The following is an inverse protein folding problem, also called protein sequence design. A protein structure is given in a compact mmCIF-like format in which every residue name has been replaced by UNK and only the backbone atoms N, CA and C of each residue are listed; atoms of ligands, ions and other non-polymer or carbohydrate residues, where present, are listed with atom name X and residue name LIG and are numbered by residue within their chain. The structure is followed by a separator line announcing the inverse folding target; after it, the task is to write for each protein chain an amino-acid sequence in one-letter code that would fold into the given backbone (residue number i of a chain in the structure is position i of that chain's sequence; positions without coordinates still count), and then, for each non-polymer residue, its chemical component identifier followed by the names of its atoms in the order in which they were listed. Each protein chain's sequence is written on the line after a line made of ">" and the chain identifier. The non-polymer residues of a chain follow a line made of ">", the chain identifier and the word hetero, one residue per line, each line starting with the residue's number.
data_IF_767857609965
#
_entry.id   IF_767857609965
#
_cell.length_a   1.000
_cell.length_b   1.000
_cell.length_c   1.000
_cell.angle_alpha   90.00
_cell.angle_beta   90.00
_cell.angle_gamma   90.00
#
_symmetry.space_group_name_H-M   'P 1'
#
loop_
_entity.id
_entity.type
_entity.pdbx_description
1 polymer ?
#
# COMPACT_ATOMS: atom_id res chain seq x y z
N UNK A 1 19.07 18.39 -8.92
CA UNK A 1 18.46 18.73 -10.16
C UNK A 1 18.30 18.42 -11.66
N UNK A 2 17.68 17.58 -12.00
CA UNK A 2 17.88 16.64 -13.28
C UNK A 2 16.25 16.94 -13.86
N UNK A 3 16.23 17.19 -15.12
CA UNK A 3 15.26 16.81 -16.32
C UNK A 3 15.00 15.46 -16.61
N UNK A 4 13.71 14.91 -16.27
CA UNK A 4 13.31 13.84 -16.88
C UNK A 4 12.29 13.91 -17.97
N UNK A 5 12.45 12.93 -19.22
CA UNK A 5 11.32 12.61 -20.26
C UNK A 5 10.04 11.36 -20.25
N UNK A 6 9.32 11.67 -19.43
CA UNK A 6 8.47 10.53 -19.43
C UNK A 6 7.26 10.34 -20.01
N UNK A 7 7.13 9.13 -20.71
CA UNK A 7 5.83 8.53 -21.19
C UNK A 7 5.77 7.38 -20.70
N UNK A 8 4.19 6.80 -21.77
CA UNK A 8 3.60 5.25 -20.93
C UNK A 8 3.27 4.90 -22.65
N UNK A 9 2.17 4.04 -22.62
CA UNK A 9 2.07 2.92 -23.47
C UNK A 9 1.04 2.34 -23.35
N UNK A 10 -0.33 2.59 -23.83
CA UNK A 10 -1.84 2.05 -23.86
C UNK A 10 -1.79 0.08 -24.76
N UNK A 11 -2.70 -0.16 -25.15
CA UNK A 11 -3.23 -1.08 -25.79
C UNK A 11 -4.35 -0.85 -26.39
N UNK A 12 -4.63 -1.16 -27.48
CA UNK A 12 -5.46 -0.06 -28.21
C UNK A 12 -5.76 -1.30 -29.70
N UNK A 13 -6.56 -1.76 -30.43
CA UNK A 13 -6.63 -1.81 -31.93
C UNK A 13 -7.38 -0.54 -32.42
N UNK A 14 -7.85 0.50 -31.70
CA UNK A 14 -8.40 1.52 -32.78
C UNK A 14 -7.05 2.34 -33.27
N UNK A 15 -7.35 3.26 -34.53
CA UNK A 15 -6.18 4.17 -34.99
C UNK A 15 -6.00 5.12 -33.90
N UNK A 16 -4.80 4.80 -34.85
CA UNK A 16 -3.62 6.23 -33.86
C UNK A 16 -4.01 7.89 -34.37
N UNK A 17 -5.02 8.53 -35.49
CA UNK A 17 -5.47 9.29 -35.55
C UNK A 17 -6.61 10.01 -35.01
N UNK A 18 -7.52 8.95 -34.59
CA UNK A 18 -8.85 9.05 -34.14
C UNK A 18 -8.57 8.87 -32.24
N UNK A 19 -7.43 8.64 -31.45
CA UNK A 19 -7.13 8.17 -30.33
C UNK A 19 -6.46 9.71 -29.65
N UNK A 20 -7.15 10.32 -28.36
CA UNK A 20 -6.17 11.64 -27.42
C UNK A 20 -6.42 10.96 -26.27
N UNK A 21 -5.59 11.53 -25.72
CA UNK A 21 -5.47 11.15 -24.04
C UNK A 21 -5.12 12.29 -23.41
N UNK A 22 -5.76 12.52 -22.05
CA UNK A 22 -5.27 13.45 -21.33
C UNK A 22 -3.95 12.10 -20.09
N UNK A 23 -2.98 12.78 -20.06
CA UNK A 23 -2.03 12.18 -19.17
C UNK A 23 -1.84 13.23 -17.89
N UNK A 24 -2.18 12.76 -16.51
CA UNK A 24 -1.22 13.46 -15.33
C UNK A 24 -0.56 12.60 -14.68
N UNK A 25 0.57 12.96 -14.22
CA UNK A 25 1.52 12.34 -13.37
C UNK A 25 1.84 13.19 -12.28
N UNK A 26 1.88 12.89 -11.08
CA UNK A 26 1.56 13.15 -9.71
C UNK A 26 2.19 11.98 -8.42
N UNK A 27 2.22 12.91 -7.46
CA UNK A 27 2.51 12.55 -6.19
C UNK A 27 1.89 13.27 -5.25
N UNK A 28 1.41 12.67 -4.23
CA UNK A 28 0.81 13.41 -2.70
C UNK A 28 1.49 12.79 -1.26
N UNK A 29 1.63 14.45 -0.57
CA UNK A 29 2.35 14.45 0.79
C UNK A 29 2.08 13.76 1.45
N UNK A 30 1.67 13.72 2.71
CA UNK A 30 0.99 13.65 4.00
C UNK A 30 -0.20 14.45 4.46
N UNK A 31 -0.35 15.52 3.70
CA UNK A 31 -1.51 16.26 3.72
C UNK A 31 -2.25 15.74 2.68
N UNK A 32 -1.81 15.02 1.64
CA UNK A 32 -2.46 15.05 0.41
C UNK A 32 -2.33 16.08 -0.91
N UNK A 33 -1.70 16.98 -0.46
CA UNK A 33 -1.45 17.62 -1.83
C UNK A 33 -0.59 17.34 -2.57
N UNK A 34 -1.27 17.48 -3.84
CA UNK A 34 -0.79 16.99 -5.23
C UNK A 34 0.50 17.87 -6.00
N UNK A 35 1.42 16.91 -6.10
CA UNK A 35 2.48 17.34 -6.74
C UNK A 35 2.92 17.22 -8.22
N UNK A 36 2.72 17.83 -9.36
CA UNK A 36 1.98 17.33 -10.56
C UNK A 36 3.07 17.59 -11.41
N UNK A 37 3.98 16.13 -12.15
CA UNK A 37 4.98 16.48 -13.00
C UNK A 37 4.89 17.11 -14.23
N UNK A 38 3.39 16.06 -14.63
CA UNK A 38 2.93 16.49 -15.80
C UNK A 38 1.06 16.29 -15.89
N UNK A 39 0.57 17.06 -16.49
CA UNK A 39 -0.75 17.38 -16.82
C UNK A 39 -0.80 17.55 -18.01
N UNK A 40 -1.26 17.09 -18.94
CA UNK A 40 -1.71 17.00 -20.42
C UNK A 40 -3.05 16.76 -20.98
N UNK A 41 -3.20 17.53 -21.84
CA UNK A 41 -4.93 17.34 -22.24
C UNK A 41 -5.23 17.06 -23.93
N UNK A 42 -6.05 16.11 -23.78
CA UNK A 42 -6.05 15.60 -25.48
C UNK A 42 -5.04 15.40 -26.18
N UNK A 43 -3.48 14.76 -25.73
CA UNK A 43 -2.50 14.90 -27.08
C UNK A 43 -2.70 13.91 -27.31
N UNK A 44 -2.18 13.48 -28.55
CA UNK A 44 -1.66 12.56 -29.69
C UNK A 44 -1.14 11.19 -29.15
N UNK A 45 -1.03 10.39 -29.74
CA UNK A 45 -0.62 9.27 -29.38
C UNK A 45 1.00 9.28 -30.53
N UNK A 46 2.11 8.65 -30.45
CA UNK A 46 2.90 7.90 -31.27
C UNK A 46 2.69 6.43 -31.96
N UNK A 47 3.18 6.47 -33.07
CA UNK A 47 3.10 4.77 -33.98
C UNK A 47 2.82 3.82 -33.45
N UNK A 48 3.35 3.21 -31.58
CA UNK A 48 3.37 2.26 -31.01
C UNK A 48 2.69 2.02 -29.98
N UNK A 49 1.52 3.42 -30.10
CA UNK A 49 0.44 3.57 -28.83
C UNK A 49 0.87 4.18 -27.78
N UNK A 50 2.12 4.60 -27.41
CA UNK A 50 2.96 5.60 -26.76
C UNK A 50 2.64 6.99 -26.35
N UNK A 51 2.58 7.39 -25.72
CA UNK A 51 2.27 9.00 -25.30
C UNK A 51 3.63 9.60 -25.78
N UNK A 52 3.27 11.11 -26.34
CA UNK A 52 4.39 11.38 -26.25
C UNK A 52 5.49 11.99 -24.54
N UNK A 53 6.27 12.09 -25.54
CA UNK A 53 7.77 12.27 -24.61
C UNK A 53 6.87 13.90 -23.58
N UNK A 54 7.02 13.82 -22.29
CA UNK A 54 6.55 14.81 -21.78
C UNK A 54 7.72 15.06 -20.51
N UNK A 55 8.29 16.46 -20.46
CA UNK A 55 9.63 16.94 -20.16
C UNK A 55 9.18 17.66 -18.15
N UNK A 56 9.70 16.89 -17.97
CA UNK A 56 9.60 17.42 -16.30
C UNK A 56 10.02 18.86 -16.35
N UNK A 57 9.82 19.73 -14.77
CA UNK A 57 10.75 20.62 -14.56
C UNK A 57 11.79 20.10 -14.03
N UNK A 58 12.42 21.14 -13.59
CA UNK A 58 13.80 20.87 -12.89
C UNK A 58 13.44 19.67 -11.30
N UNK A 59 13.58 18.51 -11.05
CA UNK A 59 13.45 17.64 -10.27
C UNK A 59 14.66 17.38 -9.33
N UNK A 60 13.79 16.77 -7.83
CA UNK A 60 15.42 16.49 -7.25
C UNK A 60 15.09 15.24 -6.46
N UNK A 61 13.88 14.47 -6.93
CA UNK A 61 13.23 13.15 -6.59
C UNK A 61 14.13 12.50 -7.38
N UNK A 62 14.06 10.89 -6.15
CA UNK A 62 14.77 10.05 -6.38
C UNK A 62 14.21 9.62 -7.70
N UNK A 63 14.74 8.62 -8.55
CA UNK A 63 14.39 7.59 -9.43
C UNK A 63 13.43 6.32 -8.73
N UNK A 64 13.66 6.27 -7.55
CA UNK A 64 13.06 5.26 -6.40
C UNK A 64 12.18 5.74 -5.98
N UNK A 65 11.62 7.41 -6.10
CA UNK A 65 10.29 8.07 -6.10
C UNK A 65 9.28 7.65 -6.93
N UNK A 66 7.87 6.98 -5.96
CA UNK A 66 7.08 6.30 -6.70
C UNK A 66 5.90 7.63 -7.05
N UNK A 67 5.54 7.46 -8.12
CA UNK A 67 4.23 8.54 -8.90
C UNK A 67 2.85 7.85 -8.90
N UNK A 68 1.68 8.62 -8.77
CA UNK A 68 0.83 7.85 -9.53
C UNK A 68 0.45 8.72 -11.06
N UNK A 69 0.02 7.95 -12.36
CA UNK A 69 -0.11 7.84 -13.35
C UNK A 69 -1.61 7.80 -13.12
N UNK A 70 -2.33 8.44 -14.12
CA UNK A 70 -3.91 9.09 -14.58
C UNK A 70 -3.61 9.10 -15.67
N UNK A 71 -4.76 8.31 -16.54
CA UNK A 71 -4.79 8.36 -18.14
C UNK A 71 -6.04 8.45 -18.63
N UNK A 72 -6.69 9.68 -19.30
CA UNK A 72 -7.77 8.81 -19.77
C UNK A 72 -8.04 9.28 -21.12
N UNK A 73 -8.04 8.38 -21.92
CA UNK A 73 -8.31 7.99 -23.00
C UNK A 73 -9.84 8.60 -24.01
N UNK A 74 -9.21 9.42 -25.03
CA UNK A 74 -10.90 9.98 -25.73
C UNK A 74 -10.32 8.71 -26.80
N UNK A 75 -11.52 9.14 -27.87
CA UNK A 75 -12.02 8.57 -29.16
C UNK A 75 -12.77 9.89 -29.97
N UNK A 76 -11.90 10.71 -31.13
CA UNK A 76 -11.83 11.31 -32.08
C UNK A 76 -13.47 10.94 -33.08
N UNK A 77 -14.05 11.83 -33.30
CA UNK A 77 -14.95 11.85 -34.88
C UNK A 77 -14.87 12.94 -35.72
N UNK A 78 -15.81 12.39 -36.75
CA UNK A 78 -15.95 13.56 -37.69
C UNK A 78 -16.52 14.79 -36.64
N UNK A 79 -17.16 14.69 -35.80
CA UNK A 79 -18.33 16.18 -35.41
C UNK A 79 -17.72 15.87 -33.65
N UNK A 80 -17.14 14.66 -33.00
CA UNK A 80 -17.31 14.95 -31.19
C UNK A 80 -15.90 14.23 -31.07
N UNK A 81 -15.54 14.68 -29.84
CA UNK A 81 -13.89 14.20 -28.91
C UNK A 81 -15.00 12.96 -28.10
N UNK A 82 -15.49 12.01 -27.70
CA UNK A 82 -15.85 11.45 -26.60
C UNK A 82 -14.88 10.22 -25.73
N UNK A 83 -15.11 10.97 -24.42
CA UNK A 83 -14.47 9.98 -23.45
C UNK A 83 -14.60 8.53 -23.07
N UNK A 84 -13.67 7.83 -23.52
CA UNK A 84 -14.11 6.41 -23.15
C UNK A 84 -14.34 5.99 -21.85
N UNK A 85 -14.04 6.38 -21.00
CA UNK A 85 -14.31 6.09 -19.62
C UNK A 85 -14.33 7.27 -18.93
N UNK A 86 -15.39 6.97 -17.87
CA UNK A 86 -15.77 8.39 -16.74
C UNK A 86 -14.97 8.30 -15.73
N UNK A 87 -13.49 7.35 -16.07
CA UNK A 87 -12.69 7.54 -14.50
C UNK A 87 -11.72 7.46 -15.05
N UNK A 88 -10.14 8.18 -14.93
CA UNK A 88 -8.71 7.82 -15.54
C UNK A 88 -8.42 6.40 -15.28
N UNK A 89 -7.67 5.56 -15.71
CA UNK A 89 -7.32 5.06 -15.42
C UNK A 89 -6.02 5.20 -14.57
N UNK A 90 -5.85 4.57 -13.45
CA UNK A 90 -4.35 4.60 -12.25
C UNK A 90 -3.72 3.55 -12.36
N UNK A 91 -2.56 4.12 -11.91
CA UNK A 91 -1.32 3.07 -11.71
C UNK A 91 -0.37 4.01 -11.39
N UNK A 92 0.80 3.01 -10.63
CA UNK A 92 1.87 3.59 -9.56
C UNK A 92 3.48 3.15 -10.21
N UNK A 93 3.77 4.56 -11.12
CA UNK A 93 5.24 3.70 -11.42
C UNK A 93 6.34 4.35 -10.76
N UNK A 94 7.47 4.17 -10.57
CA UNK A 94 8.92 5.25 -9.91
C UNK A 94 9.18 5.85 -11.00
N UNK A 95 9.65 6.87 -10.88
CA UNK A 95 10.38 8.26 -11.56
C UNK A 95 11.14 7.24 -12.16
N UNK A 96 11.94 6.25 -11.78
CA UNK A 96 12.62 5.57 -13.01
C UNK A 96 12.46 4.72 -13.44
N UNK A 97 11.53 3.69 -13.38
CA UNK A 97 10.35 3.65 -14.28
C UNK A 97 10.07 4.18 -15.89
N UNK A 98 9.49 5.46 -15.05
CA UNK A 98 9.19 6.50 -16.24
C UNK A 98 10.15 6.94 -17.08
N UNK A 99 11.15 7.06 -16.48
CA UNK A 99 11.94 7.76 -17.53
C UNK A 99 12.97 6.60 -18.23
N UNK A 100 12.91 5.63 -17.67
CA UNK A 100 13.34 4.45 -18.70
C UNK A 100 12.69 3.91 -19.69
N UNK A 101 11.45 4.05 -19.61
CA UNK A 101 10.13 4.02 -20.70
C UNK A 101 9.65 2.18 -20.31
N UNK A 102 9.84 2.30 -19.21
CA UNK A 102 9.33 1.26 -18.54
C UNK A 102 8.06 1.26 -17.53
N UNK A 103 7.38 2.36 -17.93
CA UNK A 103 5.81 2.52 -17.05
C UNK A 103 4.66 2.10 -18.14
N UNK A 104 4.85 1.04 -18.69
CA UNK A 104 3.72 0.37 -18.08
C UNK A 104 3.86 -1.59 -18.13
N UNK A 105 2.88 -2.30 -18.27
CA UNK A 105 2.83 -3.77 -18.27
C UNK A 105 2.78 -4.34 -18.81
N UNK A 106 4.02 -5.63 -18.96
CA UNK A 106 3.43 -6.42 -20.00
C UNK A 106 1.95 -7.54 -20.06
N UNK A 107 1.54 -7.67 -18.85
CA UNK A 107 0.19 -8.41 -18.79
C UNK A 107 -0.94 -6.98 -18.94
N UNK A 108 -2.00 -7.39 -20.21
CA UNK A 108 -2.59 -5.94 -21.12
C UNK A 108 -3.75 -5.60 -19.43
N UNK A 109 -4.03 -6.52 -18.76
CA UNK A 109 -4.95 -6.30 -18.01
C UNK A 109 -4.34 -5.12 -17.31
N UNK A 110 -3.36 -4.63 -16.55
CA UNK A 110 -2.35 -3.93 -15.74
C UNK A 110 -2.21 -2.56 -16.86
N UNK A 111 -2.73 -2.72 -17.68
CA UNK A 111 -2.40 -1.50 -18.48
C UNK A 111 -4.19 -0.40 -18.86
N UNK A 112 -3.75 0.78 -18.96
CA UNK A 112 -4.85 1.38 -19.85
C UNK A 112 -5.25 0.81 -21.17
N UNK A 113 -6.70 0.19 -21.43
CA UNK A 113 -6.66 -0.64 -22.69
C UNK A 113 -8.10 -0.34 -22.97
N UNK A 114 -8.58 -0.12 -24.54
CA UNK A 114 -9.11 0.20 -25.73
C UNK A 114 -9.39 -0.38 -26.62
N UNK A 115 -10.52 -0.82 -26.92
CA UNK A 115 -10.72 -1.80 -28.04
C UNK A 115 -12.24 -1.99 -28.33
N UNK A 116 -12.03 -1.54 -29.78
CA UNK A 116 -13.31 -1.57 -30.62
C UNK A 116 -13.92 -2.92 -31.02
N UNK A 117 -14.48 -3.58 -31.16
CA UNK A 117 -15.38 -4.50 -32.11
C UNK A 117 -15.59 -4.12 -33.90
N UNK A 118 -15.00 -4.60 -34.48
CA UNK A 118 -16.36 -4.25 -36.26
C UNK A 118 -16.69 -5.40 -36.47
N UNK A 119 -18.13 -4.80 -36.84
CA UNK A 119 -19.31 -5.54 -37.26
C UNK A 119 -20.48 -4.77 -37.06
N UNK A 120 -21.13 -5.12 -38.88
CA UNK A 120 -22.10 -4.80 -38.89
C UNK A 120 -23.82 -5.37 -38.40
N UNK A 121 -24.17 -4.90 -37.47
CA UNK A 121 -25.81 -5.73 -37.24
C UNK A 121 -26.76 -5.98 -37.89
N UNK A 122 -26.82 -7.12 -38.04
CA UNK A 122 -27.96 -7.31 -39.32
C UNK A 122 -29.17 -8.14 -38.52
N UNK A 123 -30.16 -7.86 -38.69
CA UNK A 123 -31.77 -8.35 -38.07
C UNK A 123 -31.52 -9.56 -37.57
N UNK A 124 -32.76 -9.67 -36.28
CA UNK A 124 -32.34 -11.24 -36.09
C UNK A 124 -33.03 -11.94 -36.93
N UNK A 125 -32.96 -13.13 -37.76
CA UNK A 125 -33.71 -14.35 -38.21
C UNK A 125 -32.99 -13.97 -40.04
N UNK A 126 -31.88 -13.72 -40.28
CA UNK A 126 -31.08 -13.93 -41.38
C UNK A 126 -29.45 -14.75 -41.01
N UNK A 127 -29.44 -15.69 -41.37
CA UNK A 127 -28.26 -16.90 -40.88
C UNK A 127 -28.00 -16.92 -39.79
N UNK A 128 -26.98 -17.71 -39.14
CA UNK A 128 -26.46 -17.54 -37.66
C UNK A 128 -24.86 -16.66 -37.92
N UNK A 129 -25.63 -15.24 -37.78
CA UNK A 129 -24.87 -14.51 -37.19
C UNK A 129 -24.30 -13.76 -35.80
N UNK A 130 -24.88 -14.45 -35.05
CA UNK A 130 -24.37 -14.23 -33.92
C UNK A 130 -23.03 -14.31 -33.17
N UNK A 131 -22.54 -13.41 -32.87
CA UNK A 131 -20.73 -12.88 -32.71
C UNK A 131 -20.92 -13.06 -31.32
N UNK A 132 -20.39 -14.43 -30.45
CA UNK A 132 -20.51 -14.74 -29.12
C UNK A 132 -18.51 -13.94 -28.66
N UNK A 133 -19.07 -12.34 -28.42
CA UNK A 133 -18.01 -12.36 -27.53
C UNK A 133 -17.93 -12.24 -25.96
N UNK A 134 -16.77 -13.12 -26.04
CA UNK A 134 -16.44 -13.70 -24.74
C UNK A 134 -15.55 -12.60 -23.60
N UNK A 135 -16.39 -11.82 -22.87
CA UNK A 135 -15.69 -10.74 -22.42
C UNK A 135 -15.15 -11.74 -21.18
N UNK A 136 -14.16 -12.27 -21.19
CA UNK A 136 -13.53 -12.57 -19.51
C UNK A 136 -13.72 -11.48 -18.82
N UNK A 137 -14.62 -11.72 -17.72
CA UNK A 137 -14.18 -11.47 -16.16
C UNK A 137 -13.44 -12.44 -15.58
N UNK A 138 -12.69 -11.57 -15.04
CA UNK A 138 -11.70 -12.21 -14.26
C UNK A 138 -12.51 -12.74 -12.97
N UNK A 139 -12.71 -13.52 -12.12
CA UNK A 139 -12.80 -13.75 -10.35
C UNK A 139 -12.08 -12.61 -9.88
N UNK A 140 -13.00 -12.04 -9.23
CA UNK A 140 -12.65 -10.93 -7.91
C UNK A 140 -11.36 -11.97 -7.54
N UNK A 141 -10.15 -11.48 -7.31
CA UNK A 141 -8.95 -11.89 -6.39
C UNK A 141 -9.02 -12.70 -5.26
N UNK A 142 -9.70 -11.39 -4.60
CA UNK A 142 -10.01 -12.22 -2.84
C UNK A 142 -11.56 -12.50 -3.23
N UNK A 143 -11.52 -13.96 -2.00
CA UNK A 143 -12.96 -14.52 -1.95
C UNK A 143 -13.10 -15.34 -0.71
N UNK A 144 -13.65 -14.85 0.31
CA UNK A 144 -13.42 -15.81 1.51
C UNK A 144 -14.39 -16.50 1.24
N UNK A 145 -14.50 -17.89 1.56
CA UNK A 145 -15.01 -19.01 1.05
C UNK A 145 -16.38 -19.72 1.25
N UNK A 146 -16.43 -18.99 2.63
CA UNK A 146 -17.74 -18.74 3.66
C UNK A 146 -18.49 -17.84 3.66
N UNK A 147 -17.74 -16.71 2.53
CA UNK A 147 -18.70 -15.27 2.00
C UNK A 147 -18.60 -14.64 0.56
N UNK A 148 -18.94 -16.03 -0.04
CA UNK A 148 -18.80 -15.83 -1.51
C UNK A 148 -19.32 -15.05 -1.78
N UNK A 149 -18.96 -14.23 -3.43
CA UNK A 149 -18.97 -12.64 -4.18
C UNK A 149 -20.93 -13.01 -4.19
N UNK A 150 -21.75 -11.89 -3.55
CA UNK A 150 -23.26 -11.79 -3.63
C UNK A 150 -23.57 -11.95 -2.42
N UNK A 151 -22.45 -12.59 -1.41
CA UNK A 151 -23.00 -13.05 0.07
C UNK A 151 -23.44 -11.45 1.02
N UNK A 152 -24.10 -11.08 1.56
CA UNK A 152 -24.30 -9.47 2.63
C UNK A 152 -23.15 -9.54 3.50
N UNK A 153 -22.84 -10.00 3.90
CA UNK A 153 -21.13 -10.53 4.99
C UNK A 153 -20.14 -10.78 3.73
N UNK A 154 -19.70 -10.35 2.52
CA UNK A 154 -18.70 -10.49 2.01
C UNK A 154 -17.53 -9.57 1.98
N UNK A 155 -16.40 -9.75 2.58
CA UNK A 155 -15.64 -8.65 3.39
C UNK A 155 -14.71 -8.17 1.85
N UNK A 156 -14.63 -8.47 1.04
CA UNK A 156 -13.90 -7.93 0.21
C UNK A 156 -15.35 -7.45 -0.89
N UNK A 157 -16.54 -7.07 -0.53
CA UNK A 157 -17.17 -6.25 -1.43
C UNK A 157 -16.63 -4.89 -2.10
N UNK A 158 -17.12 -4.90 -3.28
CA UNK A 158 -16.37 -3.36 -3.91
C UNK A 158 -16.72 -1.82 -3.01
N UNK A 159 -18.04 -2.35 -2.63
CA UNK A 159 -18.39 -0.94 -2.03
C UNK A 159 -17.61 -0.76 -0.41
N UNK A 160 -17.68 -2.01 0.06
CA UNK A 160 -16.78 -2.29 1.53
C UNK A 160 -15.59 -1.81 1.66
N UNK A 161 -14.72 -2.53 0.28
CA UNK A 161 -13.14 -2.04 0.19
C UNK A 161 -13.13 -0.32 -0.44
N UNK A 162 -13.83 0.27 -1.39
CA UNK A 162 -13.80 1.40 -1.83
C UNK A 162 -13.60 2.58 -0.70
N UNK A 163 -15.17 2.23 0.17
CA UNK A 163 -15.10 3.30 1.75
C UNK A 163 -13.72 3.19 2.84
N UNK A 164 -13.31 1.50 2.85
CA UNK A 164 -12.36 1.10 3.56
C UNK A 164 -11.01 1.85 3.07
N UNK A 165 -10.84 1.84 2.08
CA UNK A 165 -9.48 2.46 1.12
C UNK A 165 -9.41 4.52 1.07
N UNK A 166 -11.24 4.64 0.92
CA UNK A 166 -11.26 6.23 1.25
C UNK A 166 -11.12 6.39 2.59
N UNK A 167 -11.29 5.69 3.49
CA UNK A 167 -11.07 6.18 5.28
C UNK A 167 -9.94 6.42 5.71
N UNK A 168 -8.87 4.90 5.04
CA UNK A 168 -7.60 4.92 5.30
C UNK A 168 -6.97 6.61 4.52
N UNK A 169 -7.24 6.63 3.27
CA UNK A 169 -6.73 7.69 2.44
C UNK A 169 -6.79 9.53 3.04
N UNK A 170 -7.86 9.12 3.72
CA UNK A 170 -8.70 10.63 4.69
C UNK A 170 -7.85 10.62 6.07
N UNK A 171 -7.53 9.10 6.48
CA UNK A 171 -6.80 8.93 7.83
C UNK A 171 -7.95 9.04 8.68
N UNK A 172 -9.27 8.96 8.64
CA UNK A 172 -10.12 8.61 10.15
C UNK A 172 -9.77 7.02 10.43
N UNK A 173 -8.80 6.45 9.98
CA UNK A 173 -8.77 4.77 10.41
C UNK A 173 -7.29 3.92 10.08
N UNK A 174 -7.18 3.47 10.73
CA UNK A 174 -5.34 2.68 10.61
C UNK A 174 -5.39 1.59 9.98
N UNK A 175 -4.26 0.94 9.75
CA UNK A 175 -4.12 -0.81 8.97
C UNK A 175 -4.55 -1.17 10.89
N UNK A 176 -5.21 -2.17 11.15
CA UNK A 176 -5.54 -2.29 11.75
C UNK A 176 -5.46 -4.32 11.93
N UNK A 177 -4.27 -4.63 12.30
CA UNK A 177 -3.96 -6.53 12.54
C UNK A 177 -5.12 -6.79 13.77
N UNK A 178 -5.81 -6.34 14.49
CA UNK A 178 -6.57 -7.09 15.64
C UNK A 178 -5.56 -7.88 16.38
N UNK A 179 -6.13 -9.36 16.51
CA UNK A 179 -5.11 -10.11 16.70
C UNK A 179 -4.23 -11.41 15.79
N UNK A 180 -4.13 -10.55 14.60
CA UNK A 180 -3.38 -11.38 13.51
C UNK A 180 -1.65 -10.54 14.16
N UNK A 181 -1.09 -11.75 13.91
CA UNK A 181 0.43 -11.93 14.02
C UNK A 181 1.39 -10.85 12.87
N UNK A 182 0.54 -9.56 12.88
CA UNK A 182 0.85 -9.10 11.46
C UNK A 182 1.38 -7.60 11.68
N UNK A 183 1.86 -7.57 13.02
CA UNK A 183 2.85 -6.26 13.53
C UNK A 183 3.61 -5.51 12.74
N UNK A 184 4.32 -6.49 12.23
CA UNK A 184 5.59 -6.08 11.33
C UNK A 184 4.65 -5.04 10.05
N UNK A 185 3.93 -5.72 9.10
CA UNK A 185 2.94 -5.10 7.98
C UNK A 185 2.42 -4.13 8.64
N UNK A 186 1.57 -3.86 9.81
CA UNK A 186 0.60 -2.68 10.03
C UNK A 186 1.64 -1.67 10.69
N UNK A 187 2.75 -1.98 10.91
CA UNK A 187 3.73 -0.78 11.06
C UNK A 187 4.23 -0.27 9.70
N UNK A 188 4.57 -0.98 8.57
CA UNK A 188 5.12 -1.08 7.41
C UNK A 188 3.76 0.08 6.75
N UNK A 189 2.36 -0.14 6.59
CA UNK A 189 1.49 0.23 5.97
C UNK A 189 0.97 1.76 6.42
N UNK A 190 1.26 1.41 7.69
CA UNK A 190 0.68 2.27 8.61
C UNK A 190 1.83 3.95 8.49
N UNK A 191 3.06 3.96 8.41
CA UNK A 191 3.92 4.72 7.64
C UNK A 191 3.78 4.95 6.64
N UNK A 192 3.62 4.00 5.49
CA UNK A 192 2.92 4.11 4.47
C UNK A 192 2.03 5.60 3.88
N UNK A 193 0.98 5.27 5.22
CA UNK A 193 -0.29 5.87 5.04
C UNK A 193 -0.21 6.89 5.24
N UNK A 194 0.17 7.18 6.16
CA UNK A 194 0.85 8.50 6.56
C UNK A 194 1.91 9.37 5.86
N UNK A 195 2.81 8.80 5.58
CA UNK A 195 3.10 9.92 4.22
C UNK A 195 2.92 9.79 2.67
N UNK A 196 2.54 8.79 2.33
CA UNK A 196 1.53 8.63 1.01
C UNK A 196 0.19 7.93 0.78
N UNK A 197 -0.24 8.63 1.14
CA UNK A 197 -1.90 7.74 1.64
C UNK A 197 -2.07 7.71 0.24
N UNK A 198 -1.42 8.26 -1.00
CA UNK A 198 -2.23 7.97 -2.59
C UNK A 198 -1.61 7.03 -3.27
N UNK A 199 -0.58 6.16 -2.09
CA UNK A 199 0.57 5.45 -2.97
C UNK A 199 -0.45 4.15 -1.64
N UNK A 200 -0.17 4.08 -0.81
CA UNK A 200 -1.65 3.31 0.38
C UNK A 200 -2.21 3.21 -0.72
N UNK A 201 -3.38 4.13 -1.06
CA UNK A 201 -5.18 4.06 -1.25
C UNK A 201 -4.82 3.17 -2.76
N UNK A 202 -3.49 3.11 -3.56
CA UNK A 202 -3.92 2.93 -5.12
C UNK A 202 -3.52 1.41 -4.50
N UNK A 203 -2.11 0.98 -4.34
CA UNK A 203 -1.94 -0.48 -3.79
C UNK A 203 -2.73 -1.52 -2.77
N UNK A 204 -3.70 -1.01 -2.15
CA UNK A 204 -5.05 -1.31 -1.75
C UNK A 204 -6.07 -1.59 -2.72
N UNK A 205 -6.19 -0.87 -3.42
CA UNK A 205 -7.21 -0.83 -4.68
C UNK A 205 -6.54 -1.73 -6.00
N UNK A 206 -5.13 -1.88 -6.24
CA UNK A 206 -4.41 -2.93 -6.97
C UNK A 206 -4.76 -4.45 -6.46
N UNK A 207 -4.26 -4.51 -5.10
CA UNK A 207 -4.05 -5.89 -4.23
C UNK A 207 -5.91 -6.48 -4.64
N UNK A 208 -6.72 -5.35 -4.28
CA UNK A 208 -8.65 -6.08 -4.71
C UNK A 208 -8.97 -6.33 -6.81
N UNK A 209 -8.25 -5.60 -7.01
CA UNK A 209 -8.83 -5.50 -8.53
C UNK A 209 -7.86 -6.59 -9.30
N UNK A 210 -6.62 -6.83 -9.14
CA UNK A 210 -5.32 -7.46 -9.83
C UNK A 210 -4.85 -8.51 -8.64
N UNK A 211 -5.37 -8.62 -7.45
CA UNK A 211 -4.77 -10.02 -6.64
C UNK A 211 -3.22 -9.62 -6.31
N UNK A 212 -2.37 -8.37 -6.68
CA UNK A 212 -1.27 -8.25 -6.58
C UNK A 212 -0.92 -6.76 -6.45
N UNK A 213 0.24 -6.02 -6.19
CA UNK A 213 0.32 -4.49 -6.46
C UNK A 213 2.11 -4.55 -6.11
N UNK A 214 2.71 -3.41 -6.99
CA UNK A 214 4.36 -3.05 -6.91
C UNK A 214 4.30 -1.37 -6.28
N UNK A 215 4.85 -1.87 -4.84
CA UNK A 215 5.55 -0.37 -4.17
C UNK A 215 6.67 0.06 -4.03
N UNK A 216 6.98 0.55 -5.69
CA UNK A 216 8.51 1.15 -5.37
C UNK A 216 8.86 -0.77 -6.02
N UNK A 217 10.02 -1.10 -5.36
CA UNK A 217 10.05 -2.47 -5.74
C UNK A 217 9.79 -3.43 -4.99
N UNK A 218 8.97 -2.86 -3.81
CA UNK A 218 8.30 -4.23 -3.03
C UNK A 218 6.98 -4.65 -3.53
N UNK A 219 7.32 -5.93 -4.48
CA UNK A 219 6.32 -6.52 -4.87
C UNK A 219 5.63 -7.86 -3.67
N UNK A 220 3.76 -7.50 -3.63
CA UNK A 220 3.06 -7.97 -2.79
C UNK A 220 1.75 -8.62 -3.67
N UNK A 221 1.81 -10.37 -3.63
CA UNK A 221 1.22 -11.03 -4.49
C UNK A 221 0.90 -12.13 -3.76
N UNK A 222 0.06 -12.04 -3.02
CA UNK A 222 -0.14 -13.43 -2.12
C UNK A 222 -0.57 -14.45 -2.91
N UNK A 223 -0.58 -15.72 -2.22
CA UNK A 223 -0.85 -16.91 -2.84
C UNK A 223 -2.12 -16.79 -2.71
N UNK A 224 -2.71 -18.27 -2.87
CA UNK A 224 -4.39 -18.19 -3.44
C UNK A 224 -5.07 -18.83 -2.12
N UNK A 225 -4.20 -19.29 -1.43
CA UNK A 225 -4.94 -19.43 0.11
C UNK A 225 -5.27 -18.15 0.89
N UNK A 226 -4.07 -17.33 0.83
CA UNK A 226 -4.36 -16.05 1.13
C UNK A 226 -5.69 -15.28 0.55
N UNK A 227 -5.05 -15.42 -0.57
CA UNK A 227 -6.39 -14.74 -1.48
C UNK A 227 -7.85 -15.25 -1.69
N UNK A 228 -8.70 -17.00 -1.05
CA UNK A 228 -9.24 -17.65 -0.80
C UNK A 228 -9.62 -18.42 0.28
N UNK A 229 -9.46 -17.32 1.63
CA UNK A 229 -9.35 -17.53 2.88
C UNK A 229 -10.59 -18.47 3.18
N UNK A 230 -10.15 -19.15 4.04
CA UNK A 230 -11.31 -20.03 4.85
C UNK A 230 -11.69 -19.36 6.52
N UNK A 231 -12.34 -19.23 7.14
CA UNK A 231 -12.91 -19.47 8.49
C UNK A 231 -13.62 -17.67 8.65
N UNK A 232 -14.18 -17.66 9.85
CA UNK A 232 -14.58 -17.20 10.34
C UNK A 232 -14.35 -15.31 9.96
N UNK A 233 -15.33 -14.46 9.40
CA UNK A 233 -14.42 -13.25 9.14
C UNK A 233 -15.43 -11.99 10.17
N UNK A 234 -16.20 -12.60 10.49
CA UNK A 234 -17.24 -11.77 11.56
C UNK A 234 -17.61 -12.33 13.11
N UNK A 235 -17.72 -11.40 14.04
CA UNK A 235 -17.88 -12.03 15.34
C UNK A 235 -19.40 -12.29 15.87
N UNK A 236 -20.28 -13.29 16.31
CA UNK A 236 -21.49 -13.41 16.42
C UNK A 236 -22.47 -11.93 16.28
N UNK A 237 -21.83 -11.08 16.86
CA UNK A 237 -22.47 -9.16 16.85
C UNK A 237 -22.72 -8.89 15.21
N UNK A 238 -21.73 -9.95 14.24
CA UNK A 238 -21.78 -9.13 12.91
C UNK A 238 -20.76 -8.20 12.91
N UNK A 239 -19.64 -7.96 13.71
CA UNK A 239 -18.50 -6.65 13.38
C UNK A 239 -17.78 -7.73 12.62
N UNK A 240 -16.88 -6.66 11.71
CA UNK A 240 -15.75 -7.54 11.00
C UNK A 240 -14.60 -8.06 12.30
N UNK A 241 -14.32 -9.35 12.36
CA UNK A 241 -13.17 -9.70 12.77
C UNK A 241 -11.75 -9.10 12.17
N UNK A 242 -11.49 -8.38 11.14
CA UNK A 242 -10.31 -7.95 10.70
C UNK A 242 -10.97 -7.27 8.95
N UNK A 243 -11.16 -6.23 8.91
CA UNK A 243 -11.10 -5.51 7.64
C UNK A 243 -10.52 -6.38 6.53
N UNK A 244 -11.51 -6.27 5.65
CA UNK A 244 -10.95 -6.71 3.81
C UNK A 244 -9.64 -6.10 3.37
N UNK A 245 -9.77 -4.89 4.05
CA UNK A 245 -8.63 -4.17 3.07
C UNK A 245 -7.39 -4.17 4.33
N UNK A 246 -7.72 -4.77 5.50
CA UNK A 246 -6.61 -5.15 6.22
C UNK A 246 -6.06 -6.05 6.01
N UNK A 247 -6.86 -7.16 5.65
CA UNK A 247 -6.64 -8.50 5.09
C UNK A 247 -5.99 -8.87 3.89
N UNK A 248 -6.03 -7.60 3.13
CA UNK A 248 -5.69 -7.74 1.43
C UNK A 248 -3.98 -7.10 1.53
N UNK A 249 -3.93 -6.09 2.34
CA UNK A 249 -2.76 -5.45 2.81
C UNK A 249 -2.40 -6.23 3.90
N UNK A 250 -2.40 -6.69 5.06
CA UNK A 250 -1.45 -7.10 5.98
C UNK A 250 -0.73 -8.40 5.56
N UNK A 251 -1.71 -9.20 5.63
CA UNK A 251 -2.00 -10.58 5.65
C UNK A 251 -1.32 -10.86 3.94
N UNK A 252 -1.77 -10.03 2.92
CA UNK A 252 -0.98 -10.32 1.52
C UNK A 252 0.11 -9.92 2.18
N UNK A 253 1.14 -9.02 2.15
CA UNK A 253 2.63 -9.01 2.12
C UNK A 253 3.02 -9.63 3.37
N UNK A 254 2.16 -9.99 4.22
CA UNK A 254 2.83 -11.46 5.50
C UNK A 254 2.98 -12.37 4.06
N UNK A 255 2.30 -13.10 3.73
CA UNK A 255 2.01 -14.30 2.58
C UNK A 255 2.79 -13.92 1.37
N UNK A 256 2.91 -12.52 1.06
CA UNK A 256 3.92 -12.47 -0.55
C UNK A 256 5.38 -12.74 -0.28
N UNK A 257 5.75 -12.38 1.35
CA UNK A 257 6.67 -12.99 1.48
C UNK A 257 7.38 -14.98 1.38
N UNK A 258 7.07 -15.50 0.01
CA UNK A 258 7.56 -16.47 -0.31
C UNK A 258 8.79 -16.87 0.21
N UNK A 259 9.61 -16.43 1.36
CA UNK A 259 10.94 -16.71 1.61
C UNK A 259 10.48 -17.77 2.81
N UNK A 260 11.41 -18.94 2.41
CA UNK A 260 12.22 -19.87 2.93
C UNK A 260 12.73 -19.05 3.94
N UNK A 261 12.22 -17.98 4.84
CA UNK A 261 13.04 -17.26 5.89
C UNK A 261 13.04 -18.51 7.23
N UNK A 262 14.80 -18.78 6.82
CA UNK A 262 15.57 -19.39 8.11
C UNK A 262 14.60 -19.32 9.27
N UNK A 263 13.67 -20.76 9.84
CA UNK A 263 12.88 -20.64 10.76
C UNK A 263 14.56 -21.37 11.54
N UNK A 264 15.44 -21.97 11.47
CA UNK A 264 16.96 -22.18 11.34
C UNK A 264 17.60 -21.50 13.32
N UNK A 265 16.67 -20.98 13.89
CA UNK A 265 16.65 -20.62 15.30
C UNK A 265 15.15 -21.18 16.18
N UNK A 266 15.43 -22.06 16.20
CA UNK A 266 14.08 -23.36 17.09
C UNK A 266 14.32 -23.35 18.27
N UNK A 267 14.73 -22.14 18.48
CA UNK A 267 15.11 -22.09 20.08
C UNK A 267 14.74 -20.76 20.65
N UNK A 268 13.57 -19.97 19.84
CA UNK A 268 13.56 -18.56 20.51
C UNK A 268 11.91 -18.45 20.18
N UNK A 269 11.34 -17.71 21.56
CA UNK A 269 10.02 -17.30 21.60
C UNK A 269 9.54 -16.76 20.91
N UNK A 270 10.40 -16.06 19.98
CA UNK A 270 10.27 -15.12 18.82
C UNK A 270 9.35 -15.85 17.88
N UNK A 271 9.01 -16.70 17.71
CA UNK A 271 8.74 -17.24 16.42
C UNK A 271 7.16 -16.93 15.99
N UNK A 272 6.63 -15.91 15.02
CA UNK A 272 5.87 -15.29 14.45
C UNK A 272 5.95 -13.68 14.08
N UNK A 273 7.04 -13.15 15.04
CA UNK A 273 7.27 -11.48 15.07
C UNK A 273 7.95 -11.54 13.23
N UNK A 274 7.65 -10.61 12.73
CA UNK A 274 8.86 -10.24 11.17
C UNK A 274 9.89 -9.71 11.68
N UNK A 275 10.78 -10.22 11.67
CA UNK A 275 12.02 -10.17 11.73
C UNK A 275 12.79 -8.42 11.12
N UNK A 276 13.47 -7.73 12.03
CA UNK A 276 13.79 -6.50 11.39
C UNK A 276 14.19 -6.07 10.48
N UNK A 277 15.10 -7.15 9.72
CA UNK A 277 15.80 -7.32 8.70
C UNK A 277 14.78 -7.56 7.62
N UNK A 278 14.03 -8.04 7.76
CA UNK A 278 12.57 -8.02 6.65
C UNK A 278 11.93 -6.90 6.76
N UNK A 279 11.06 -6.26 7.48
CA UNK A 279 10.94 -5.32 7.60
C UNK A 279 12.30 -4.01 6.97
N UNK A 280 13.16 -3.92 7.46
CA UNK A 280 13.65 -2.88 6.47
C UNK A 280 13.89 -3.42 5.58
N UNK A 281 13.71 -4.26 4.51
CA UNK A 281 14.02 -4.80 3.39
C UNK A 281 12.08 -4.19 2.45
N UNK A 282 11.24 -4.44 3.34
CA UNK A 282 10.05 -3.79 3.03
C UNK A 282 10.02 -1.91 3.23
N UNK A 283 10.40 -1.64 3.80
CA UNK A 283 10.47 0.06 3.57
C UNK A 283 11.67 0.81 2.64
N UNK A 284 12.99 0.00 2.72
CA UNK A 284 13.25 0.30 1.30
C UNK A 284 12.69 -0.03 0.14
N UNK A 285 12.59 -0.96 -0.03
CA UNK A 285 12.18 -1.68 -1.29
C UNK A 285 10.79 -0.36 -1.72
N UNK A 286 9.70 -0.65 -1.04
CA UNK A 286 9.03 0.60 -0.98
C UNK A 286 9.89 2.25 -1.44
N UNK A 287 11.07 2.43 -1.03
CA UNK A 287 11.68 3.81 -1.10
C UNK A 287 12.08 4.69 -0.32
N UNK A 288 12.07 4.03 1.03
CA UNK A 288 12.67 4.53 2.28
C UNK A 288 13.58 4.13 2.40
N UNK A 289 14.11 5.53 3.09
CA UNK A 289 15.91 5.18 3.65
C UNK A 289 16.05 5.28 4.94
N UNK A 290 16.74 4.29 5.36
CA UNK A 290 17.21 3.88 6.94
C UNK A 290 18.02 4.77 6.96
N UNK A 291 18.04 5.49 8.21
CA UNK A 291 18.98 6.53 8.93
C UNK A 291 19.75 6.10 10.20
N UNK A 292 18.94 5.05 11.08
CA UNK A 292 19.41 4.58 11.63
C UNK A 292 18.91 3.53 12.47
N UNK A 293 19.57 2.65 13.51
CA UNK A 293 18.88 0.93 13.79
C UNK A 293 20.02 0.46 14.66
N UNK A 294 19.12 0.62 15.97
CA UNK A 294 19.55 -0.29 17.10
C UNK A 294 18.43 -1.20 17.68
N UNK A 295 18.11 -1.79 16.82
CA UNK A 295 17.09 -2.77 17.07
C UNK A 295 17.74 -3.80 17.62
N UNK A 296 17.50 -5.09 18.30
CA UNK A 296 18.37 -6.53 18.47
C UNK A 296 17.60 -7.10 19.73
N UNK A 297 18.04 -8.36 20.01
CA UNK A 297 17.85 -9.60 20.82
C UNK A 297 17.32 -8.65 21.95
N UNK A 298 18.64 -7.38 22.46
CA UNK A 298 19.03 -6.87 24.00
C UNK A 298 18.18 -5.30 23.62
N UNK A 299 18.05 -5.34 24.97
CA UNK A 299 17.13 -3.97 25.77
C UNK A 299 17.98 -2.69 24.97
N UNK A 300 17.79 -1.48 24.41
CA UNK A 300 18.33 -0.96 24.12
C UNK A 300 18.60 0.39 24.74
N UNK A 301 18.25 0.25 26.05
CA UNK A 301 18.55 0.93 27.13
C UNK A 301 17.66 2.32 27.25
N UNK A 302 18.38 3.44 28.07
CA UNK A 302 17.94 4.98 27.75
C UNK A 302 18.46 5.27 26.67
N UNK A 303 20.22 4.96 26.73
CA UNK A 303 20.47 5.45 25.26
C UNK A 303 19.48 5.51 24.16
N UNK A 304 19.14 3.83 23.56
CA UNK A 304 18.10 3.96 22.57
C UNK A 304 17.25 4.70 22.51
N UNK A 305 16.34 4.95 24.21
CA UNK A 305 15.24 6.18 23.89
C UNK A 305 15.65 7.71 23.48
N UNK A 306 16.58 8.06 24.24
CA UNK A 306 17.28 9.45 23.45
C UNK A 306 17.40 9.05 22.04
N UNK A 307 17.94 8.59 21.45
CA UNK A 307 18.51 8.70 20.50
C UNK A 307 16.87 8.56 18.93
N UNK A 308 16.27 8.22 19.80
CA UNK A 308 15.00 7.65 18.78
C UNK A 308 14.10 9.07 19.23
N UNK A 309 13.84 9.18 20.54
CA UNK A 309 13.38 10.76 20.77
C UNK A 309 13.27 11.66 19.39
N UNK A 310 15.27 12.04 19.42
CA UNK A 310 15.73 12.83 18.15
C UNK A 310 15.40 13.29 16.90
N UNK A 311 15.09 11.97 16.54
CA UNK A 311 14.20 11.18 15.09
C UNK A 311 13.15 11.83 14.86
N UNK A 312 12.26 11.74 16.55
CA UNK A 312 10.88 11.75 16.55
C UNK A 312 11.06 13.20 16.20
N UNK A 313 11.40 13.80 17.06
CA UNK A 313 11.38 15.67 16.75
C UNK A 313 11.96 16.27 15.79
N UNK A 314 12.95 15.51 14.74
CA UNK A 314 13.01 16.05 13.15
C UNK A 314 11.46 15.30 11.94
N UNK A 315 10.91 14.61 12.76
CA UNK A 315 9.36 14.03 12.19
C UNK A 315 10.32 12.83 11.49
N UNK A 316 11.37 12.19 11.71
CA UNK A 316 11.38 10.74 10.90
C UNK A 316 10.09 9.89 11.20
N UNK A 317 10.33 8.45 10.37
CA UNK A 317 9.47 7.58 11.25
C UNK A 317 10.30 6.34 11.84
N UNK A 318 9.96 6.32 13.19
CA UNK A 318 10.33 5.10 14.56
C UNK A 318 9.54 4.80 14.83
N UNK A 319 10.31 3.29 14.30
CA UNK A 319 9.44 2.06 14.02
C UNK A 319 10.57 1.16 14.92
N UNK A 320 9.68 0.46 16.23
CA UNK A 320 10.40 -0.14 17.62
C UNK A 320 9.85 -1.66 17.86
N UNK A 321 10.84 -2.18 17.98
CA UNK A 321 10.31 -3.60 18.77
C UNK A 321 10.57 -3.83 20.25
N UNK A 322 8.94 -4.01 20.61
CA UNK A 322 8.80 -4.35 22.28
C UNK A 322 8.35 -5.78 22.52
N UNK A 323 8.78 -5.69 23.88
CA UNK A 323 7.52 -6.50 24.59
C UNK A 323 6.00 -6.13 24.41
N UNK A 324 4.90 -6.10 24.06
CA UNK A 324 3.85 -5.65 23.68
C UNK A 324 2.75 -5.65 25.56
N UNK A 325 3.61 -6.42 26.40
CA UNK A 325 3.18 -6.70 27.83
C UNK A 325 3.88 -4.76 28.34
N UNK A 326 3.96 -3.90 27.57
CA UNK A 326 4.51 -2.46 28.18
C UNK A 326 3.03 -1.78 27.73
N UNK A 327 2.03 -2.62 26.73
CA UNK A 327 1.36 -1.39 25.94
C UNK A 327 -0.27 -1.86 27.43
N UNK A 328 -1.29 -1.05 27.52
CA UNK A 328 -2.15 -1.10 27.71
C UNK A 328 -3.05 -2.43 27.57
N UNK A 329 -3.56 -3.27 27.82
CA UNK A 329 -4.71 -4.05 27.43
C UNK A 329 -3.68 -5.56 27.02
N UNK A 330 -2.08 -5.86 26.93
CA UNK A 330 -1.72 -6.84 26.80
C UNK A 330 -1.55 -7.81 28.04
N UNK A 331 -1.74 -8.44 28.19
CA UNK A 331 -1.55 -10.04 29.65
C UNK A 331 -0.13 -10.57 29.47
N UNK A 332 0.44 -10.04 28.52
CA UNK A 332 1.88 -10.72 28.28
C UNK A 332 2.76 -10.23 29.15
N UNK A 333 3.12 -11.22 29.97
CA UNK A 333 4.24 -10.66 31.49
C UNK A 333 5.99 -10.99 31.01
N UNK A 334 6.20 -11.65 30.11
CA UNK A 334 7.75 -11.84 29.94
C UNK A 334 7.80 -10.46 29.22
N UNK A 335 9.88 -10.48 29.60
CA UNK A 335 10.10 -9.51 28.71
C UNK A 335 11.41 -9.68 27.59
N UNK A 336 10.52 -10.42 26.51
CA UNK A 336 10.92 -11.09 24.93
C UNK A 336 10.45 -9.59 23.97
N UNK A 337 11.17 -9.79 23.38
CA UNK A 337 10.08 -8.43 21.68
C UNK A 337 9.15 -9.62 21.24
N UNK A 338 8.02 -9.32 21.45
CA UNK A 338 6.62 -9.30 20.66
C UNK A 338 6.13 -8.69 20.14
N UNK A 339 6.70 -7.80 19.51
CA UNK A 339 5.37 -6.51 18.57
C UNK A 339 6.31 -5.70 18.34
N UNK A 340 5.60 -5.15 17.14
CA UNK A 340 5.94 -3.78 16.31
C UNK A 340 5.23 -3.13 16.43
N UNK A 341 5.73 -1.58 16.64
CA UNK A 341 5.17 0.28 16.95
C UNK A 341 5.88 0.90 16.43
N UNK A 342 5.05 2.06 15.85
CA UNK A 342 5.37 3.07 15.62
C UNK A 342 5.26 4.17 16.43
N UNK A 343 6.24 4.57 16.87
CA UNK A 343 5.95 6.45 17.83
C UNK A 343 5.34 7.63 17.11
N UNK A 344 4.63 7.70 17.66
CA UNK A 344 4.16 9.35 17.26
C UNK A 344 4.15 10.28 17.93
N UNK A 345 5.30 10.28 18.85
CA UNK A 345 5.33 11.36 19.91
C UNK A 345 6.84 11.09 20.57
N UNK A 346 7.36 11.71 21.59
CA UNK A 346 8.76 11.27 22.15
C UNK A 346 8.16 10.69 23.29
N UNK A 347 8.85 9.91 23.64
CA UNK A 347 8.86 9.08 25.30
C UNK A 347 8.80 10.47 26.50
N UNK A 348 8.01 10.46 27.01
CA UNK A 348 7.85 11.72 28.44
C UNK A 348 8.05 10.97 29.31
N UNK A 349 8.50 11.61 30.42
CA UNK A 349 8.23 11.38 31.92
C UNK A 349 7.60 12.46 32.60
N UNK A 350 6.75 12.36 33.76
CA UNK A 350 5.67 13.29 34.51
C UNK A 350 6.65 13.21 35.66
N UNK A 351 6.19 14.43 36.56
CA UNK A 351 6.89 14.50 37.99
C UNK A 351 6.69 13.40 38.68
N UNK A 352 5.83 12.36 38.83
CA UNK A 352 5.81 11.29 39.53
C UNK A 352 6.90 10.21 38.81
N UNK A 353 7.48 10.45 37.69
CA UNK A 353 8.51 9.52 37.02
C UNK A 353 7.82 8.25 36.63
N UNK A 354 6.61 8.68 35.89
CA UNK A 354 5.53 8.02 34.82
C UNK A 354 6.03 8.27 33.60
N UNK A 355 5.94 7.13 32.86
CA UNK A 355 6.35 7.19 31.39
C UNK A 355 5.06 7.18 30.29
N UNK A 356 4.62 7.82 29.41
CA UNK A 356 3.98 8.68 28.50
C UNK A 356 4.94 7.88 27.14
N UNK A 357 3.81 7.70 26.32
CA UNK A 357 4.36 7.78 24.53
C UNK A 357 3.41 7.10 23.77
N UNK A 358 3.37 7.95 23.29
CA UNK A 358 1.67 8.40 21.84
C UNK A 358 2.63 7.47 20.99
N UNK A 359 2.01 6.51 20.68
CA UNK A 359 2.13 5.16 19.23
C UNK A 359 1.08 4.91 18.96
N UNK A 360 1.40 4.21 17.59
CA UNK A 360 0.58 3.24 16.87
C UNK A 360 0.41 1.84 17.17
N UNK A 361 -0.06 1.12 17.65
CA UNK A 361 -0.26 -0.11 17.61
C UNK A 361 -2.18 -0.17 17.05
N UNK A 362 -2.38 -1.72 16.64
CA UNK A 362 -4.09 -1.92 16.85
C UNK A 362 -4.57 -1.08 16.18
N UNK A 363 -4.61 -0.59 15.65
CA UNK A 363 -4.95 0.47 14.42
C UNK A 363 -5.44 1.67 15.03
N UNK A 364 -4.90 2.14 15.93
CA UNK A 364 -5.15 3.36 17.23
C UNK A 364 -3.71 4.17 17.21
N UNK A 365 -3.87 4.90 17.45
CA UNK A 365 -2.88 6.26 18.10
C UNK A 365 -3.22 6.77 19.14
N UNK A 366 -2.39 6.32 20.10
CA UNK A 366 -2.76 6.80 22.16
C UNK A 366 -1.31 7.29 22.28
N UNK A 367 -1.24 7.43 23.56
CA UNK A 367 -0.38 6.79 24.79
C UNK A 367 -0.73 5.64 25.19
N UNK A 368 0.06 4.65 24.77
CA UNK A 368 -0.19 2.85 24.73
C UNK A 368 0.24 2.58 26.65
N UNK A 369 1.24 3.28 26.80
CA UNK A 369 1.85 2.65 28.12
C UNK A 369 1.34 2.70 28.96
N UNK A 370 1.66 0.82 29.72
CA UNK A 370 0.49 1.26 30.93
C UNK A 370 0.61 2.11 32.05
N UNK A 371 -0.33 2.94 32.25
CA UNK A 371 -0.48 3.71 33.80
C UNK A 371 0.67 3.09 34.50
N UNK A 372 1.32 4.09 35.58
CA UNK A 372 1.86 4.62 36.30
C UNK A 372 3.00 3.31 36.18
N UNK A 373 3.66 3.23 35.42
CA UNK A 373 4.94 2.65 34.75
C UNK A 373 6.14 3.40 34.83
N UNK A 374 7.50 3.27 35.62
CA UNK A 374 8.30 3.86 35.56
C UNK A 374 9.46 3.38 34.43
N UNK A 375 10.46 3.99 34.06
CA UNK A 375 11.41 4.05 32.93
C UNK A 375 12.51 2.89 32.99
N UNK A 376 12.18 1.93 34.43
CA UNK A 376 12.88 0.83 34.35
C UNK A 376 11.65 -0.24 33.72
N UNK A 377 10.27 0.05 33.92
CA UNK A 377 9.53 -1.05 32.89
C UNK A 377 9.59 -1.02 31.55
N UNK A 378 9.75 0.31 31.09
CA UNK A 378 9.63 0.88 29.83
C UNK A 378 11.31 -0.44 29.30
N UNK A 379 12.58 0.13 30.14
CA UNK A 379 13.62 -0.47 29.17
C UNK A 379 13.68 -1.91 29.27
N UNK A 380 13.08 -2.64 30.22
CA UNK A 380 13.12 -3.92 30.10
C UNK A 380 12.32 -4.45 29.31
N UNK A 381 11.25 -3.94 28.31
CA UNK A 381 10.28 -4.18 27.35
C UNK A 381 10.46 -3.37 26.04
N UNK A 382 11.97 -3.08 25.84
CA UNK A 382 12.31 -2.14 24.33
C UNK A 382 13.10 -2.38 24.13
N UNK A 383 13.53 -3.02 22.75
CA UNK A 383 14.50 -3.41 22.26
C UNK A 383 15.09 -3.07 21.23
N UNK A 384 14.80 -1.69 20.89
CA UNK A 384 15.08 -0.48 19.98
C UNK A 384 14.76 -0.43 18.88
N UNK A 385 14.91 -0.07 18.01
CA UNK A 385 14.18 0.76 16.46
C UNK A 385 15.18 0.99 15.24
N UNK A 386 14.16 1.30 14.40
CA UNK A 386 14.87 1.43 13.27
C UNK A 386 14.10 2.74 12.81
N UNK A 387 14.81 3.76 12.05
CA UNK A 387 14.37 5.44 11.65
C UNK A 387 14.29 5.16 10.44
N UNK A 388 13.37 5.47 9.43
CA UNK A 388 13.56 5.99 8.41
C UNK A 388 13.06 7.37 8.10
N UNK A 389 13.97 7.98 6.95
CA UNK A 389 13.19 9.30 6.57
C UNK A 389 11.56 9.30 5.72
N UNK A 390 10.98 9.99 6.00
CA UNK A 390 9.48 10.39 5.68
C UNK A 390 9.69 9.82 3.91
N UNK A 391 8.65 8.39 3.20
CA UNK A 391 8.62 9.04 2.33
C UNK A 391 7.94 9.79 1.56
N UNK A 392 8.69 10.30 0.44
CA UNK A 392 8.33 11.47 -0.30
C UNK A 392 7.38 11.21 -1.43
#
# INVERSE_FOLDING_TARGET
>A
MAIYHLSTRIHSNVALDVLLYDLCIYRMDSNRSKYILVDVKQQSFQGNYETQSHTTSNINDSLSTVYIMEITLYQKTMLHIHCVTPIPFTKMYTLGEFSSGKAWSPVKRENPCYFVSHGTFQPEGKEDNTVHVKISRPERPFIAREYPIGNPRDPFDKNIIERQIDERFNGFDFPNQIAASVCGPAAFFYCLQKDRPDVYAQGALELWRYGKTKIGDLIISPGDGCRHPTGIFYFDDGRPKIAGTDWMTLAGLRDSENAVLNFDALDSPVAGITMWQTLTEWFEKAGYEIVFSNVGITQAGVQGIRDLNQYIEQGYKVVTLINDGLLVNSTNKTTLPTHWVVWNGSVTQDSNGYISLELFSWGKERNWIKPKKDLQFFINRFFGGMVFKPLK
#
